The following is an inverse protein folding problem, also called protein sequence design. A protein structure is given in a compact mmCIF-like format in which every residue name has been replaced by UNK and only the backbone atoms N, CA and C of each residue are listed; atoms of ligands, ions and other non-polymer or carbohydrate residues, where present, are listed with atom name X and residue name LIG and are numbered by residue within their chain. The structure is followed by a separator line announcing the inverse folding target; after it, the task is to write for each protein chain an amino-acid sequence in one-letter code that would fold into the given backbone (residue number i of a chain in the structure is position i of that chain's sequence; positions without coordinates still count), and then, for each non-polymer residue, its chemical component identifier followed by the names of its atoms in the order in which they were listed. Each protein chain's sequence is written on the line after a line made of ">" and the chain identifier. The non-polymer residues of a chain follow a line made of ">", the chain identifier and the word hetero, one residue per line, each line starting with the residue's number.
data_IF_583857281830
#
_entry.id   IF_583857281830
#
_cell.length_a   1.000
_cell.length_b   1.000
_cell.length_c   1.000
_cell.angle_alpha   90.00
_cell.angle_beta   90.00
_cell.angle_gamma   90.00
#
_symmetry.space_group_name_H-M   'P 1'
#
loop_
_entity.id
_entity.type
_entity.pdbx_description
1 polymer ?
#
# COMPACT_ATOMS: atom_id res chain seq x y z
N UNK A 1 4.09 50.01 -11.17
CA UNK A 1 4.73 50.95 -12.51
C UNK A 1 6.23 49.81 -12.85
N UNK A 2 7.07 50.24 -12.26
CA UNK A 2 8.62 49.59 -12.21
C UNK A 2 8.64 48.50 -12.35
N UNK A 3 8.24 47.41 -11.69
CA UNK A 3 7.89 45.87 -11.38
C UNK A 3 7.23 45.45 -12.65
N UNK A 4 5.65 46.50 -12.89
CA UNK A 4 4.62 46.09 -13.81
C UNK A 4 5.30 46.32 -15.25
N UNK A 5 6.07 47.36 -15.63
CA UNK A 5 7.03 46.93 -16.94
C UNK A 5 7.94 45.91 -17.19
N UNK A 6 8.68 46.19 -16.32
CA UNK A 6 9.72 44.75 -16.07
C UNK A 6 9.18 43.39 -17.00
N UNK A 7 7.38 43.38 -15.64
CA UNK A 7 6.87 42.07 -16.21
C UNK A 7 6.50 42.09 -17.57
N UNK A 8 6.01 43.23 -17.68
CA UNK A 8 5.71 43.43 -19.49
C UNK A 8 6.47 42.86 -20.60
N UNK A 9 7.91 44.00 -20.24
CA UNK A 9 9.09 43.58 -20.92
C UNK A 9 9.28 42.02 -21.25
N UNK A 10 9.92 41.24 -20.04
CA UNK A 10 9.70 39.70 -19.63
C UNK A 10 8.28 39.16 -20.63
N UNK A 11 6.91 39.61 -20.53
CA UNK A 11 5.82 38.44 -21.15
C UNK A 11 6.60 38.81 -22.80
N UNK A 12 6.44 40.28 -23.28
CA UNK A 12 7.44 40.16 -24.55
C UNK A 12 7.94 39.52 -25.46
N UNK A 13 9.31 39.59 -24.48
CA UNK A 13 10.13 38.45 -24.42
C UNK A 13 10.05 37.41 -24.65
N UNK A 14 9.32 36.72 -23.76
CA UNK A 14 8.81 35.53 -23.79
C UNK A 14 7.83 35.26 -25.13
N UNK A 15 6.77 35.89 -25.42
CA UNK A 15 6.31 35.77 -26.79
C UNK A 15 6.82 35.60 -27.97
N UNK A 16 8.35 36.61 -28.23
CA UNK A 16 8.94 36.53 -28.93
C UNK A 16 10.05 35.05 -28.78
N UNK A 17 9.68 34.49 -27.78
CA UNK A 17 11.00 33.48 -27.86
C UNK A 17 12.20 33.54 -27.21
N UNK A 18 12.41 34.77 -26.97
CA UNK A 18 13.83 35.23 -26.47
C UNK A 18 13.69 35.16 -24.79
N UNK A 19 13.88 33.87 -24.55
CA UNK A 19 13.47 33.20 -23.10
C UNK A 19 15.18 33.69 -22.07
N UNK A 20 15.87 34.14 -23.10
CA UNK A 20 17.08 34.56 -21.50
C UNK A 20 16.76 35.91 -21.40
N UNK A 21 16.12 36.90 -22.36
CA UNK A 21 15.56 38.67 -22.31
C UNK A 21 14.54 38.25 -20.91
N UNK A 22 13.71 37.28 -21.31
CA UNK A 22 12.48 37.42 -20.37
C UNK A 22 12.84 37.08 -18.82
N UNK A 23 13.86 35.96 -18.74
CA UNK A 23 14.37 35.59 -17.57
C UNK A 23 15.17 36.73 -16.48
N UNK A 24 15.98 37.78 -17.22
CA UNK A 24 16.37 39.02 -16.98
C UNK A 24 15.26 39.93 -16.64
N UNK A 25 14.35 39.99 -17.31
CA UNK A 25 13.09 41.15 -17.10
C UNK A 25 12.17 40.69 -15.95
N UNK A 26 12.01 39.31 -15.88
CA UNK A 26 11.11 39.07 -14.36
C UNK A 26 12.19 38.55 -13.47
N UNK A 27 13.54 38.68 -13.51
CA UNK A 27 14.50 38.84 -12.16
C UNK A 27 14.55 40.48 -11.91
N UNK A 28 14.44 41.12 -13.09
CA UNK A 28 14.44 42.43 -12.63
C UNK A 28 13.21 43.33 -12.00
N UNK A 29 12.12 42.50 -12.18
CA UNK A 29 10.82 42.53 -11.71
C UNK A 29 11.15 41.83 -10.32
N UNK A 30 11.67 41.08 -10.04
CA UNK A 30 11.63 40.45 -8.67
C UNK A 30 12.60 40.80 -8.01
N UNK A 31 13.52 41.82 -8.32
CA UNK A 31 14.51 42.53 -7.61
C UNK A 31 14.32 43.78 -7.10
N UNK A 32 12.88 44.17 -8.21
CA UNK A 32 12.07 45.56 -7.01
C UNK A 32 11.11 45.32 -6.61
N UNK A 33 10.40 44.35 -6.41
CA UNK A 33 9.16 43.77 -5.84
C UNK A 33 8.99 42.13 -5.03
N UNK A 34 9.84 41.90 -5.09
CA UNK A 34 10.34 40.54 -4.04
C UNK A 34 8.96 40.20 -3.26
N UNK A 35 8.75 41.35 -2.43
CA UNK A 35 7.43 41.50 -1.51
C UNK A 35 6.27 41.60 -1.49
N UNK A 36 6.28 41.64 -3.01
CA UNK A 36 5.04 42.44 -3.58
C UNK A 36 3.85 41.45 -3.47
N UNK A 37 2.40 41.88 -3.21
CA UNK A 37 1.31 40.47 -3.13
C UNK A 37 1.01 39.80 -4.58
N UNK A 38 1.59 40.53 -5.61
CA UNK A 38 1.81 39.68 -6.79
C UNK A 38 2.98 39.09 -7.08
N UNK A 39 4.28 38.66 -6.45
CA UNK A 39 5.12 38.78 -6.82
C UNK A 39 5.12 37.30 -7.15
N UNK A 40 4.29 36.14 -6.75
CA UNK A 40 3.90 35.19 -7.32
C UNK A 40 3.68 34.77 -8.73
N UNK A 41 3.38 35.94 -9.37
CA UNK A 41 2.87 36.15 -10.87
C UNK A 41 4.42 36.21 -11.41
N UNK A 42 5.74 36.69 -10.60
CA UNK A 42 7.06 37.09 -11.41
C UNK A 42 7.58 35.76 -11.49
N UNK A 43 7.53 35.11 -10.28
CA UNK A 43 7.99 33.44 -9.98
C UNK A 43 7.61 32.98 -11.19
N UNK A 44 5.96 32.92 -11.38
CA UNK A 44 5.75 31.78 -12.18
C UNK A 44 5.93 32.13 -13.67
N UNK A 45 6.32 33.48 -14.10
CA UNK A 45 6.68 33.44 -15.53
C UNK A 45 7.65 33.12 -16.00
N UNK A 46 8.85 33.63 -14.80
CA UNK A 46 10.74 33.50 -14.80
C UNK A 46 10.68 32.06 -14.81
N UNK A 47 10.04 31.23 -13.74
CA UNK A 47 9.80 29.46 -13.73
C UNK A 47 9.34 29.24 -15.74
N UNK A 48 8.24 29.51 -15.75
CA UNK A 48 8.34 29.16 -17.56
C UNK A 48 9.44 29.16 -18.31
N UNK A 49 9.95 30.46 -18.45
CA UNK A 49 11.18 31.26 -18.84
C UNK A 49 12.31 29.83 -18.42
N UNK A 50 12.75 29.60 -17.84
CA UNK A 50 13.80 28.85 -17.43
C UNK A 50 13.58 27.13 -17.74
N UNK A 51 12.32 26.80 -17.64
CA UNK A 51 11.59 25.55 -18.50
C UNK A 51 12.06 25.58 -20.10
N UNK A 52 11.67 26.83 -20.75
CA UNK A 52 12.40 26.68 -21.70
C UNK A 52 13.79 26.79 -22.28
N UNK A 53 14.13 27.25 -21.30
CA UNK A 53 15.63 27.12 -21.63
C UNK A 53 16.44 25.77 -21.04
N UNK A 54 15.70 24.63 -20.69
CA UNK A 54 16.44 23.43 -20.13
C UNK A 54 16.58 23.87 -18.42
N UNK A 55 16.39 24.71 -18.28
CA UNK A 55 16.72 24.89 -16.36
C UNK A 55 16.05 24.75 -16.08
N UNK A 56 15.48 23.54 -15.37
CA UNK A 56 14.29 22.70 -14.60
C UNK A 56 14.54 22.86 -13.51
N UNK A 57 16.30 22.94 -12.64
CA UNK A 57 16.16 22.76 -11.42
C UNK A 57 15.98 24.25 -10.91
N UNK A 58 16.45 25.42 -11.34
CA UNK A 58 16.20 26.99 -11.27
C UNK A 58 14.22 27.31 -11.90
N UNK A 59 13.60 26.41 -12.71
CA UNK A 59 12.45 26.94 -12.62
C UNK A 59 11.40 26.19 -11.47
N UNK A 60 11.88 24.62 -11.04
CA UNK A 60 11.47 24.25 -9.79
C UNK A 60 11.25 24.99 -8.53
N UNK A 61 12.90 25.99 -8.45
CA UNK A 61 12.96 26.75 -7.36
C UNK A 61 12.10 28.20 -7.42
N UNK A 62 11.68 28.80 -8.70
CA UNK A 62 10.88 29.51 -8.59
C UNK A 62 9.06 28.86 -8.59
N UNK A 63 8.78 27.89 -8.67
CA UNK A 63 7.72 27.59 -8.87
C UNK A 63 7.00 26.47 -7.54
N UNK A 64 8.02 26.42 -6.61
CA UNK A 64 8.10 26.31 -5.41
C UNK A 64 7.63 27.91 -4.48
N UNK A 65 8.88 28.98 -4.84
CA UNK A 65 8.28 30.40 -4.19
C UNK A 65 7.20 30.72 -4.52
N UNK A 66 6.33 30.77 -5.66
CA UNK A 66 5.22 30.80 -6.45
C UNK A 66 3.98 29.53 -4.93
N UNK A 67 4.20 28.53 -5.13
CA UNK A 67 3.16 27.76 -4.33
C UNK A 67 3.45 28.02 -2.64
N UNK A 68 4.34 28.62 -2.29
CA UNK A 68 4.59 29.03 -1.05
C UNK A 68 4.17 30.78 -0.47
N UNK A 69 4.14 31.41 -1.78
CA UNK A 69 3.66 33.02 -2.07
C UNK A 69 2.32 32.50 -1.94
N UNK A 70 1.83 32.32 -3.07
CA UNK A 70 -0.43 32.06 -3.67
C UNK A 70 -0.57 30.42 -3.33
N UNK A 71 -0.56 29.99 -1.67
CA UNK A 71 -0.94 28.54 -1.99
C UNK A 71 -2.13 27.91 -2.43
N UNK A 72 -3.57 28.60 -2.75
CA UNK A 72 -4.41 28.42 -2.91
C UNK A 72 -4.28 28.96 -4.91
N UNK A 73 -3.44 29.02 -5.43
CA UNK A 73 -3.20 29.53 -6.95
C UNK A 73 -2.35 28.08 -7.47
N UNK A 74 -3.27 27.62 -8.57
CA UNK A 74 -3.26 26.42 -9.44
C UNK A 74 -2.52 26.29 -10.27
N UNK A 75 -2.04 27.83 -10.51
CA UNK A 75 -0.98 27.73 -11.79
C UNK A 75 0.73 27.25 -11.27
N UNK A 76 0.77 28.01 -10.02
CA UNK A 76 1.96 27.84 -9.27
C UNK A 76 2.52 25.79 -9.26
N UNK A 77 1.56 25.24 -8.88
CA UNK A 77 1.17 23.59 -8.67
C UNK A 77 1.63 23.50 -10.22
N UNK A 78 0.79 23.86 -11.44
CA UNK A 78 1.20 23.75 -12.92
C UNK A 78 2.35 24.03 -13.28
N UNK A 79 2.98 24.99 -12.75
CA UNK A 79 4.79 25.17 -12.75
C UNK A 79 5.29 24.28 -12.01
N UNK A 80 5.08 23.89 -11.06
CA UNK A 80 5.56 22.95 -10.64
C UNK A 80 5.99 21.51 -10.84
N UNK A 81 4.78 20.87 -11.47
CA UNK A 81 4.63 19.71 -12.04
C UNK A 81 5.17 19.81 -13.11
N UNK A 82 5.29 20.99 -13.72
CA UNK A 82 6.15 21.28 -15.22
C UNK A 82 8.15 20.87 -15.03
N UNK A 83 8.26 21.71 -13.72
CA UNK A 83 9.71 21.67 -13.78
C UNK A 83 10.15 19.85 -13.25
N UNK A 84 8.96 19.20 -12.30
CA UNK A 84 9.27 17.86 -11.88
C UNK A 84 9.58 17.31 -12.82
N UNK A 85 8.54 17.28 -14.22
CA UNK A 85 8.16 16.19 -15.48
C UNK A 85 9.59 16.58 -15.86
N UNK A 86 10.46 17.81 -16.47
CA UNK A 86 11.76 17.69 -16.73
C UNK A 86 12.60 17.31 -15.85
N UNK A 87 13.09 17.45 -14.85
CA UNK A 87 13.98 16.68 -14.42
C UNK A 87 13.56 15.09 -14.21
N UNK A 88 12.35 14.45 -14.79
CA UNK A 88 12.43 13.39 -14.56
C UNK A 88 11.81 12.69 -13.14
N UNK A 89 11.39 13.47 -12.33
CA UNK A 89 10.91 13.27 -10.82
C UNK A 89 9.21 12.93 -11.45
N UNK A 90 8.92 12.10 -11.69
CA UNK A 90 7.32 11.92 -12.38
C UNK A 90 6.32 11.83 -10.91
N UNK A 91 7.18 11.07 -10.06
CA UNK A 91 6.37 10.71 -9.06
C UNK A 91 5.87 11.77 -8.03
N UNK A 92 6.95 13.29 -8.38
CA UNK A 92 6.42 14.05 -7.20
C UNK A 92 5.90 15.14 -8.39
N UNK A 93 5.69 15.09 -9.21
CA UNK A 93 5.00 15.92 -10.28
C UNK A 93 3.70 15.42 -10.44
N UNK A 94 3.48 13.95 -10.25
CA UNK A 94 2.11 13.41 -9.96
C UNK A 94 1.57 14.26 -9.01
N UNK A 95 2.12 14.18 -7.24
CA UNK A 95 2.16 15.34 -6.34
C UNK A 95 1.51 16.01 -6.47
N UNK A 96 2.57 17.40 -7.29
CA UNK A 96 2.33 18.65 -7.35
C UNK A 96 0.89 18.86 -8.51
N UNK A 97 0.54 18.07 -9.59
CA UNK A 97 -0.48 18.28 -10.54
C UNK A 97 -1.70 17.79 -9.64
N UNK A 98 -1.65 16.82 -8.48
CA UNK A 98 -2.90 16.31 -7.84
C UNK A 98 -3.27 17.49 -6.72
N UNK A 99 -2.11 18.09 -6.22
CA UNK A 99 -2.28 18.90 -5.30
C UNK A 99 -2.87 20.48 -5.71
N UNK A 100 -2.07 20.59 -7.19
CA UNK A 100 -3.18 21.40 -8.05
C UNK A 100 -4.82 21.38 -8.14
N UNK A 101 -5.04 19.73 -8.49
CA UNK A 101 -6.14 20.12 -9.03
C UNK A 101 -7.22 20.01 -7.45
N UNK A 102 -6.94 19.70 -6.11
CA UNK A 102 -7.46 19.96 -5.54
C UNK A 102 -8.27 21.41 -5.09
N UNK A 103 -7.20 22.28 -5.51
CA UNK A 103 -7.69 23.82 -5.66
C UNK A 103 -8.34 24.50 -6.88
N UNK A 104 -7.76 23.88 -8.38
CA UNK A 104 -8.84 23.85 -9.60
C UNK A 104 -8.95 22.71 -10.10
N UNK A 105 -10.10 21.89 -9.40
CA UNK A 105 -10.46 20.32 -10.58
C UNK A 105 -10.48 20.73 -11.71
N UNK A 106 -10.91 22.20 -11.93
CA UNK A 106 -11.52 21.94 -13.86
C UNK A 106 -10.31 22.41 -14.69
N UNK A 107 -8.75 22.88 -13.81
CA UNK A 107 -7.92 23.32 -14.66
C UNK A 107 -7.33 22.41 -15.94
N UNK A 108 -7.24 22.64 -17.24
CA UNK A 108 -7.08 21.94 -18.06
C UNK A 108 -5.48 21.79 -18.63
N UNK A 109 -4.65 22.70 -17.74
CA UNK A 109 -3.51 22.83 -17.53
C UNK A 109 -2.84 21.64 -16.61
N UNK A 110 -3.32 21.32 -15.49
CA UNK A 110 -3.30 20.35 -14.54
C UNK A 110 -3.60 18.95 -15.39
N UNK A 111 -4.99 18.93 -15.37
CA UNK A 111 -5.32 17.23 -16.37
C UNK A 111 -4.18 16.91 -17.32
N UNK A 112 -3.36 17.92 -18.13
CA UNK A 112 -3.07 17.88 -19.25
C UNK A 112 -1.66 17.11 -18.27
N UNK A 113 -1.39 18.18 -17.58
CA UNK A 113 -0.05 17.80 -16.90
C UNK A 113 -0.08 16.33 -16.59
N UNK A 114 -1.12 15.91 -15.60
CA UNK A 114 -1.30 14.70 -14.99
C UNK A 114 -1.43 13.63 -15.62
N UNK A 115 -1.81 13.86 -16.65
CA UNK A 115 -2.40 12.73 -18.18
C UNK A 115 -0.30 12.52 -18.61
N UNK A 116 0.15 13.34 -18.71
CA UNK A 116 1.70 13.27 -19.68
C UNK A 116 2.55 12.57 -18.31
N UNK A 117 2.21 12.82 -17.09
CA UNK A 117 3.08 12.23 -15.71
C UNK A 117 2.85 10.64 -16.11
N UNK A 118 1.38 10.23 -16.05
CA UNK A 118 1.00 8.78 -16.14
C UNK A 118 1.54 8.33 -16.96
N UNK A 119 1.41 8.51 -18.44
CA UNK A 119 2.11 8.72 -19.61
C UNK A 119 3.42 7.69 -19.21
N UNK A 120 4.23 8.94 -18.70
CA UNK A 120 5.97 8.18 -18.38
C UNK A 120 5.97 7.66 -17.55
N UNK A 121 4.77 7.58 -16.29
CA UNK A 121 5.00 6.88 -15.38
C UNK A 121 4.66 4.91 -15.56
N UNK A 122 3.21 5.04 -16.60
CA UNK A 122 3.34 3.48 -17.36
C UNK A 122 4.50 3.31 -18.27
N UNK A 123 5.31 4.07 -19.11
CA UNK A 123 6.29 3.70 -19.75
C UNK A 123 7.67 3.77 -19.12
N UNK A 124 7.47 4.56 -18.04
CA UNK A 124 8.93 3.23 -17.54
C UNK A 124 8.47 2.64 -16.64
N UNK A 125 7.43 2.17 -16.22
CA UNK A 125 6.78 0.66 -15.66
C UNK A 125 7.02 -0.43 -16.95
N UNK A 126 6.87 0.18 -17.86
CA UNK A 126 6.64 -0.65 -19.13
C UNK A 126 7.64 -0.31 -20.18
N UNK A 127 9.01 -1.08 -20.38
CA UNK A 127 9.61 -0.55 -21.79
C UNK A 127 9.63 -1.36 -22.09
N UNK A 128 8.41 -1.06 -23.20
CA UNK A 128 7.97 -1.42 -24.85
C UNK A 128 6.99 -0.61 -25.35
N UNK A 129 6.97 0.20 -25.96
CA UNK A 129 6.59 1.30 -26.48
C UNK A 129 4.98 1.32 -26.92
N UNK A 130 3.57 2.08 -27.00
CA UNK A 130 2.84 2.05 -27.17
C UNK A 130 2.50 2.66 -28.47
N UNK A 131 1.96 1.99 -29.09
CA UNK A 131 1.13 2.37 -30.70
C UNK A 131 0.07 2.12 -30.36
N UNK A 132 -1.22 2.55 -30.68
CA UNK A 132 -2.22 2.87 -30.13
C UNK A 132 -3.11 2.26 -31.27
N UNK A 133 -3.47 1.00 -31.41
CA UNK A 133 -4.87 0.17 -31.83
C UNK A 133 -5.23 -0.95 -31.83
N UNK A 134 -6.17 -1.41 -31.32
CA UNK A 134 -6.32 -2.67 -30.42
C UNK A 134 -5.52 -2.78 -29.43
N UNK A 135 -5.44 -3.30 -27.74
CA UNK A 135 -4.90 -3.79 -27.59
C UNK A 135 -4.53 -5.37 -27.86
N UNK A 136 -3.33 -6.07 -27.92
CA UNK A 136 -3.32 -7.08 -28.16
C UNK A 136 -4.03 -7.70 -27.12
N UNK A 137 -4.30 -9.10 -27.58
CA UNK A 137 -5.03 -10.28 -26.33
C UNK A 137 -3.44 -10.36 -25.84
N UNK A 138 -3.07 -10.20 -24.89
CA UNK A 138 -1.89 -10.92 -23.78
C UNK A 138 -1.65 -12.11 -24.67
N UNK A 139 -0.79 -12.25 -26.15
CA UNK A 139 -0.60 -13.94 -26.23
C UNK A 139 -0.19 -14.56 -24.64
N UNK A 140 -0.78 -15.71 -24.70
CA UNK A 140 -0.40 -17.05 -23.81
C UNK A 140 1.15 -16.75 -22.98
N UNK A 141 2.18 -17.15 -24.31
CA UNK A 141 3.46 -16.67 -23.94
C UNK A 141 3.91 -15.61 -23.39
N UNK A 142 3.50 -14.17 -23.91
CA UNK A 142 3.42 -12.74 -22.88
C UNK A 142 3.01 -13.06 -21.77
N UNK A 143 1.64 -13.62 -21.81
CA UNK A 143 1.65 -13.79 -20.18
C UNK A 143 2.08 -14.26 -18.89
N UNK A 144 2.63 -15.19 -19.49
CA UNK A 144 3.26 -16.78 -18.70
C UNK A 144 5.00 -15.75 -18.89
N UNK A 145 5.56 -15.81 -19.73
CA UNK A 145 6.98 -15.70 -20.30
C UNK A 145 7.42 -14.63 -20.33
N UNK A 146 7.05 -13.32 -20.49
CA UNK A 146 7.16 -11.90 -21.33
C UNK A 146 8.15 -11.46 -20.54
N UNK A 147 8.30 -10.58 -19.54
CA UNK A 147 8.63 -10.21 -18.60
C UNK A 147 9.03 -11.20 -17.46
N UNK A 148 10.48 -10.97 -16.41
CA UNK A 148 10.71 -11.35 -15.41
C UNK A 148 9.63 -11.28 -14.56
N UNK A 149 8.89 -9.94 -13.82
CA UNK A 149 7.27 -10.01 -13.10
C UNK A 149 6.52 -11.16 -13.87
N UNK A 150 6.28 -11.16 -14.69
CA UNK A 150 5.16 -12.32 -15.21
C UNK A 150 5.64 -13.96 -14.89
N UNK A 151 7.25 -14.11 -15.19
CA UNK A 151 7.96 -15.32 -14.84
C UNK A 151 7.73 -15.38 -13.33
N UNK A 152 8.11 -14.13 -12.06
CA UNK A 152 7.46 -14.61 -11.06
C UNK A 152 6.04 -14.58 -10.59
N UNK A 153 5.39 -14.19 -11.19
CA UNK A 153 3.81 -14.34 -10.84
C UNK A 153 3.42 -16.08 -11.43
N UNK A 154 3.95 -16.32 -12.58
CA UNK A 154 3.96 -17.76 -12.27
C UNK A 154 4.44 -18.92 -11.74
N UNK A 155 5.60 -18.40 -11.14
CA UNK A 155 6.20 -18.66 -10.21
C UNK A 155 5.47 -19.44 -8.79
N UNK A 156 4.89 -17.75 -8.74
CA UNK A 156 4.02 -17.54 -7.29
C UNK A 156 2.83 -18.52 -7.42
N UNK A 157 2.71 -18.52 -8.51
CA UNK A 157 0.82 -19.38 -8.84
C UNK A 157 1.04 -20.68 -8.47
N UNK A 158 2.18 -21.28 -9.26
CA UNK A 158 2.74 -22.64 -9.00
C UNK A 158 2.38 -23.21 -7.45
N UNK A 159 3.25 -22.53 -6.42
CA UNK A 159 3.74 -22.40 -5.44
C UNK A 159 2.31 -22.00 -4.55
N UNK A 160 1.14 -21.08 -4.73
CA UNK A 160 -0.10 -21.28 -4.52
C UNK A 160 -1.01 -22.39 -4.76
N UNK A 161 -0.94 -22.90 -6.04
CA UNK A 161 -1.25 -24.12 -6.52
C UNK A 161 -0.93 -24.92 -5.51
N UNK A 162 0.10 -25.55 -5.40
CA UNK A 162 0.55 -26.76 -4.32
C UNK A 162 0.46 -26.57 -3.26
N UNK A 163 0.40 -24.94 -2.50
CA UNK A 163 -0.51 -24.69 -1.13
C UNK A 163 -2.03 -25.00 -1.08
N UNK A 164 -2.94 -24.81 -2.24
CA UNK A 164 -4.21 -25.55 -2.48
C UNK A 164 -4.06 -26.62 -2.24
N UNK A 165 -3.32 -27.86 -2.92
CA UNK A 165 -3.10 -29.13 -2.95
C UNK A 165 -3.00 -29.68 -1.93
N UNK A 166 -1.97 -29.17 -1.19
CA UNK A 166 -1.58 -29.50 0.15
C UNK A 166 -2.81 -29.80 1.25
N UNK A 167 -3.28 -28.10 1.31
CA UNK A 167 -4.62 -27.96 1.96
C UNK A 167 -5.89 -28.61 1.97
N UNK A 168 -6.00 -28.72 0.87
CA UNK A 168 -6.97 -29.75 0.29
C UNK A 168 -6.64 -31.42 0.44
N UNK A 169 -5.62 -31.62 0.25
CA UNK A 169 -5.58 -32.97 0.83
C UNK A 169 -5.25 -33.44 2.62
N UNK A 170 -5.26 -32.52 3.01
CA UNK A 170 -4.93 -32.40 4.49
C UNK A 170 -6.58 -32.78 4.97
N UNK A 171 -7.47 -32.41 4.64
CA UNK A 171 -8.72 -32.73 4.99
C UNK A 171 -9.64 -33.63 4.58
N UNK A 172 -8.60 -34.69 3.29
CA UNK A 172 -8.92 -36.01 2.88
C UNK A 172 -8.57 -36.92 4.17
N UNK A 173 -9.57 -37.49 4.88
CA UNK A 173 -9.71 -38.54 5.74
C UNK A 173 -8.42 -40.00 5.12
N UNK A 174 -7.06 -39.79 5.20
CA UNK A 174 -6.35 -40.81 5.43
C UNK A 174 -4.86 -40.17 5.75
N UNK A 175 -4.57 -40.97 7.01
CA UNK A 175 -4.05 -40.49 8.34
C UNK A 175 -2.50 -40.34 7.63
N UNK A 176 -2.26 -41.05 6.81
CA UNK A 176 -0.04 -40.72 6.62
C UNK A 176 -0.30 -39.74 5.74
N UNK A 177 -1.29 -39.49 4.82
CA UNK A 177 -1.08 -38.10 3.56
C UNK A 177 -1.37 -37.28 4.71
N UNK A 178 -2.38 -37.07 5.36
CA UNK A 178 -2.62 -35.37 6.24
C UNK A 178 -1.39 -35.03 6.70
N UNK A 179 -0.68 -35.93 7.53
CA UNK A 179 1.03 -35.23 8.02
C UNK A 179 1.71 -34.87 7.09
N UNK A 180 2.28 -35.73 6.10
CA UNK A 180 3.01 -35.17 4.71
C UNK A 180 2.31 -33.47 4.34
N UNK A 181 1.15 -33.76 4.15
CA UNK A 181 0.65 -32.73 3.19
C UNK A 181 0.76 -31.34 4.53
N UNK A 182 0.50 -31.61 5.91
CA UNK A 182 0.79 -30.54 6.70
C UNK A 182 2.00 -29.87 6.41
N UNK A 183 3.34 -30.88 6.71
CA UNK A 183 4.37 -30.52 6.93
C UNK A 183 4.58 -29.72 5.11
N UNK A 184 4.54 -30.40 4.14
CA UNK A 184 4.74 -29.40 3.06
C UNK A 184 4.12 -28.52 2.66
N UNK A 185 2.67 -28.28 2.76
CA UNK A 185 1.88 -27.04 3.01
C UNK A 185 2.93 -25.97 3.78
N UNK A 186 3.41 -25.90 4.66
CA UNK A 186 3.82 -25.01 5.65
C UNK A 186 5.75 -24.64 4.60
N UNK A 187 6.39 -25.85 4.29
CA UNK A 187 7.46 -25.46 3.49
C UNK A 187 6.99 -24.94 2.19
N UNK A 188 6.16 -25.20 1.36
CA UNK A 188 5.90 -24.19 0.26
C UNK A 188 5.39 -23.08 0.70
N UNK A 189 4.70 -22.55 1.77
CA UNK A 189 4.21 -21.36 2.28
C UNK A 189 5.78 -20.37 2.79
N UNK A 190 6.04 -20.75 3.04
CA UNK A 190 7.42 -19.93 3.80
C UNK A 190 8.39 -20.26 2.20
N UNK A 191 8.53 -20.85 1.42
CA UNK A 191 8.91 -21.08 0.05
C UNK A 191 8.08 -19.15 -0.79
N UNK A 192 7.07 -19.63 -0.53
CA UNK A 192 5.86 -18.54 -1.25
C UNK A 192 6.28 -17.20 -0.55
N UNK A 193 6.21 -17.21 0.65
CA UNK A 193 6.41 -15.50 1.19
C UNK A 193 7.65 -14.91 1.06
N UNK A 194 9.03 -16.29 1.55
CA UNK A 194 10.31 -15.52 1.29
C UNK A 194 10.62 -15.18 0.13
N UNK A 195 10.13 -15.93 -1.21
CA UNK A 195 10.71 -15.05 -2.58
C UNK A 195 9.95 -14.05 -3.06
N UNK A 196 8.06 -13.84 -2.22
CA UNK A 196 7.16 -12.74 -2.50
C UNK A 196 8.03 -11.31 -1.55
N UNK A 197 8.91 -12.08 -0.47
CA UNK A 197 9.36 -10.58 0.15
C UNK A 197 10.35 -10.21 -0.52
N UNK A 198 11.38 -11.07 -0.99
CA UNK A 198 12.80 -11.13 -1.86
C UNK A 198 12.52 -10.25 -3.23
N UNK A 199 11.51 -10.90 -3.67
CA UNK A 199 11.38 -9.67 -4.75
C UNK A 199 10.46 -8.59 -4.40
N UNK A 200 9.63 -8.11 -3.77
CA UNK A 200 9.06 -7.27 -3.31
C UNK A 200 10.31 -6.05 -2.95
N UNK A 201 10.71 -6.21 -1.47
CA UNK A 201 11.67 -5.35 -0.82
C UNK A 201 13.26 -5.63 -1.48
N UNK A 202 13.64 -6.48 -1.81
CA UNK A 202 14.88 -6.87 -2.39
C UNK A 202 15.94 -7.39 -1.57
N UNK A 203 16.92 -7.30 -1.34
CA UNK A 203 18.03 -7.69 -0.40
C UNK A 203 17.81 -7.05 0.59
N UNK A 204 17.85 -7.85 1.80
CA UNK A 204 17.66 -7.36 3.33
C UNK A 204 18.57 -6.33 3.66
N UNK A 205 18.34 -5.47 4.37
CA UNK A 205 19.06 -3.78 4.67
C UNK A 205 19.07 -3.53 6.29
N UNK A 206 20.34 -3.30 6.84
CA UNK A 206 20.03 -2.95 7.97
C UNK A 206 19.98 -1.35 8.37
N UNK A 207 18.53 -0.85 7.78
CA UNK A 207 18.10 0.77 7.43
C UNK A 207 16.40 0.84 8.49
N UNK A 208 16.08 1.18 9.28
CA UNK A 208 14.91 1.37 10.11
C UNK A 208 13.87 1.23 8.97
N UNK A 209 14.16 2.42 8.07
CA UNK A 209 13.33 2.22 6.48
C UNK A 209 12.95 0.92 5.77
N UNK A 210 13.90 0.43 5.70
CA UNK A 210 13.52 -1.18 5.52
C UNK A 210 13.01 -1.85 6.42
N UNK A 211 13.23 -1.85 7.70
CA UNK A 211 12.19 -2.79 8.53
C UNK A 211 11.09 -2.20 8.80
N UNK A 212 10.74 -0.76 8.51
CA UNK A 212 9.81 -0.72 8.34
C UNK A 212 8.34 -1.28 7.80
N UNK A 213 9.15 -0.73 6.19
CA UNK A 213 8.43 -1.79 5.01
C UNK A 213 8.32 -2.90 5.21
N UNK A 214 9.23 -3.38 5.96
CA UNK A 214 9.19 -4.99 6.31
C UNK A 214 7.68 -5.70 6.77
N UNK A 215 7.76 -4.65 8.26
CA UNK A 215 7.18 -4.93 9.02
C UNK A 215 5.45 -4.92 8.85
N UNK A 216 5.84 -3.79 7.51
CA UNK A 216 4.04 -3.53 7.40
C UNK A 216 3.65 -4.36 5.88
N UNK A 217 4.48 -5.33 5.79
CA UNK A 217 4.04 -6.33 4.57
C UNK A 217 3.36 -7.85 5.35
N UNK A 218 2.20 -7.57 4.70
CA UNK A 218 1.58 -8.95 5.05
C UNK A 218 2.02 -10.17 5.25
N UNK A 219 2.55 -10.57 4.36
CA UNK A 219 3.90 -11.53 4.04
C UNK A 219 4.46 -12.16 5.32
N UNK A 220 5.18 -10.65 5.88
CA UNK A 220 5.56 -11.29 7.17
C UNK A 220 4.90 -11.86 8.18
N UNK A 221 4.22 -11.33 8.50
CA UNK A 221 3.00 -12.37 9.61
C UNK A 221 2.42 -13.61 8.99
N UNK A 222 3.01 -13.99 7.71
CA UNK A 222 1.86 -15.36 7.26
C UNK A 222 3.45 -16.02 8.11
N UNK A 223 4.75 -15.98 7.33
CA UNK A 223 5.79 -16.37 7.84
C UNK A 223 5.83 -16.58 8.67
N UNK A 224 5.45 -15.68 9.85
CA UNK A 224 5.20 -15.54 11.23
C UNK A 224 4.50 -17.34 12.03
N UNK A 225 3.01 -16.58 11.15
CA UNK A 225 2.33 -18.05 11.74
C UNK A 225 2.68 -19.30 11.17
N UNK A 226 3.50 -19.17 9.88
CA UNK A 226 3.97 -20.78 9.51
C UNK A 226 5.09 -20.95 10.29
N UNK A 227 5.53 -20.37 11.47
CA UNK A 227 7.02 -20.84 12.38
C UNK A 227 6.17 -20.96 13.50
N UNK A 228 5.15 -20.17 14.01
CA UNK A 228 4.40 -20.45 15.52
C UNK A 228 3.52 -21.80 15.37
N UNK A 229 3.24 -22.57 14.13
CA UNK A 229 2.32 -23.07 13.85
C UNK A 229 2.86 -24.28 13.34
N UNK A 230 4.22 -24.46 12.99
CA UNK A 230 5.26 -25.34 12.68
C UNK A 230 5.28 -26.54 13.45
N UNK A 231 5.75 -26.23 14.68
CA UNK A 231 5.66 -27.17 16.05
C UNK A 231 4.60 -27.58 16.50
N UNK A 232 3.13 -26.96 16.38
CA UNK A 232 2.24 -27.18 16.73
C UNK A 232 1.48 -28.63 16.41
N UNK A 233 1.24 -29.62 17.58
CA UNK A 233 0.27 -30.67 16.55
C UNK A 233 -1.26 -30.49 16.25
N UNK A 234 -1.62 -30.92 15.02
CA UNK A 234 -2.43 -30.23 14.11
C UNK A 234 -3.59 -29.73 14.74
N UNK A 235 -4.36 -28.96 14.91
CA UNK A 235 -5.59 -28.56 14.66
C UNK A 235 -5.90 -27.83 13.17
N UNK A 236 -6.26 -28.61 11.95
CA UNK A 236 -6.16 -27.49 10.46
C UNK A 236 -6.62 -26.03 10.53
N UNK A 237 -7.13 -25.31 11.14
CA UNK A 237 -7.18 -24.16 11.97
C UNK A 237 -5.82 -23.16 11.66
N UNK A 238 -4.95 -23.89 11.90
CA UNK A 238 -3.49 -23.58 11.73
C UNK A 238 -3.38 -22.72 10.23
N UNK A 239 -3.83 -23.55 9.38
CA UNK A 239 -3.55 -23.46 7.82
C UNK A 239 -4.30 -22.64 7.78
N UNK A 240 -5.53 -22.47 8.07
CA UNK A 240 -6.81 -21.39 7.77
C UNK A 240 -6.05 -20.41 7.74
N UNK A 241 -5.31 -19.40 8.45
CA UNK A 241 -5.10 -17.79 8.04
C UNK A 241 -4.10 -17.66 7.09
N UNK A 242 -3.07 -18.71 6.73
CA UNK A 242 -2.23 -18.51 5.64
C UNK A 242 -2.90 -19.05 4.39
N UNK A 243 -3.67 -19.44 4.37
CA UNK A 243 -5.05 -20.36 3.46
C UNK A 243 -5.65 -19.27 2.93
N UNK A 244 -6.58 -18.31 3.99
CA UNK A 244 -6.87 -17.05 3.30
C UNK A 244 -6.44 -16.07 2.85
N UNK A 245 -4.95 -16.00 3.34
CA UNK A 245 -4.69 -14.52 2.25
C UNK A 245 -4.08 -14.97 0.90
N UNK A 246 -3.46 -16.20 0.80
CA UNK A 246 -3.06 -17.04 -0.22
C UNK A 246 -4.41 -16.83 -1.33
N UNK A 247 -4.97 -17.42 -1.06
CA UNK A 247 -6.35 -17.49 -1.73
C UNK A 247 -6.87 -16.50 -3.24
N UNK A 248 -6.62 -15.01 -2.43
CA UNK A 248 -7.06 -13.90 -2.85
C UNK A 248 -6.09 -13.66 -4.18
N UNK A 249 -5.15 -14.03 -4.02
CA UNK A 249 -3.83 -13.93 -4.52
C UNK A 249 -3.94 -15.02 -6.21
N UNK A 250 -4.00 -16.43 -5.86
CA UNK A 250 -4.61 -17.59 -6.33
C UNK A 250 -5.73 -17.20 -7.40
N UNK A 251 -7.09 -17.10 -6.98
CA UNK A 251 -7.84 -16.54 -7.87
C UNK A 251 -7.67 -15.26 -8.84
N UNK A 252 -7.14 -14.24 -8.06
CA UNK A 252 -7.18 -13.19 -8.83
C UNK A 252 -6.37 -13.57 -10.27
N UNK A 253 -5.30 -14.67 -10.01
CA UNK A 253 -4.25 -15.07 -11.48
C UNK A 253 -4.96 -15.89 -11.74
N UNK A 254 -5.63 -16.64 -11.70
CA UNK A 254 -6.32 -17.74 -12.49
C UNK A 254 -7.57 -17.10 -12.88
N UNK A 255 -8.49 -16.25 -12.80
CA UNK A 255 -9.12 -15.19 -13.63
C UNK A 255 -8.65 -14.88 -14.95
N UNK A 256 -7.38 -14.51 -14.66
CA UNK A 256 -6.80 -13.52 -15.68
C UNK A 256 -6.16 -14.63 -16.44
N UNK A 257 -5.41 -15.97 -16.22
CA UNK A 257 -5.03 -16.81 -17.02
C UNK A 257 -6.36 -17.20 -17.61
N UNK A 258 -7.61 -17.44 -17.11
CA UNK A 258 -8.81 -17.96 -17.99
C UNK A 258 -9.53 -16.71 -18.78
N UNK A 259 -9.03 -15.50 -18.62
CA UNK A 259 -9.53 -14.58 -19.76
C UNK A 259 -8.72 -14.48 -21.15
N UNK A 260 -7.53 -14.73 -20.75
CA UNK A 260 -6.09 -15.11 -21.82
C UNK A 260 -6.68 -16.70 -22.73
N UNK A 261 -6.62 -17.41 -21.87
CA UNK A 261 -7.16 -18.71 -22.62
C UNK A 261 -8.41 -18.61 -23.14
N UNK A 262 -9.51 -17.40 -23.30
CA UNK A 262 -10.87 -17.69 -23.48
C UNK A 262 -11.95 -18.53 -22.86
N UNK A 263 -11.41 -19.14 -21.81
CA UNK A 263 -12.57 -19.92 -21.07
C UNK A 263 -13.07 -19.23 -19.82
N UNK A 264 -13.22 -17.87 -20.13
CA UNK A 264 -13.68 -17.02 -19.27
C UNK A 264 -15.18 -17.15 -19.18
N UNK A 265 -16.02 -17.45 -20.78
CA UNK A 265 -17.52 -17.01 -20.45
C UNK A 265 -17.73 -18.94 -20.53
N UNK A 266 -16.74 -20.05 -19.90
CA UNK A 266 -16.88 -20.97 -20.35
C UNK A 266 -18.42 -21.34 -19.13
N UNK A 267 -19.41 -22.42 -19.14
CA UNK A 267 -20.04 -22.43 -18.42
C UNK A 267 -20.02 -23.15 -17.05
N UNK A 268 -18.99 -23.79 -16.98
CA UNK A 268 -18.54 -24.52 -15.78
C UNK A 268 -18.28 -23.16 -15.06
N UNK A 269 -16.80 -22.75 -15.29
CA UNK A 269 -16.50 -21.70 -15.15
C UNK A 269 -17.60 -20.45 -14.19
N UNK A 270 -18.17 -19.47 -15.19
CA UNK A 270 -18.78 -18.72 -14.43
C UNK A 270 -19.71 -19.39 -13.47
N UNK A 271 -20.24 -20.64 -13.58
CA UNK A 271 -21.03 -21.69 -12.47
C UNK A 271 -20.30 -21.47 -11.19
N UNK A 272 -19.00 -21.56 -11.53
CA UNK A 272 -18.34 -22.24 -10.25
C UNK A 272 -18.03 -20.45 -9.35
N UNK A 273 -17.44 -20.20 -10.23
CA UNK A 273 -17.26 -18.66 -10.43
C UNK A 273 -18.55 -17.70 -9.33
N UNK A 274 -19.42 -17.66 -9.82
CA UNK A 274 -20.84 -17.54 -9.53
C UNK A 274 -21.05 -17.88 -8.10
N UNK A 275 -21.71 -19.33 -7.84
CA UNK A 275 -22.00 -19.84 -6.66
C UNK A 275 -20.95 -19.96 -5.59
N UNK A 276 -19.71 -20.09 -6.02
CA UNK A 276 -18.28 -20.15 -4.97
C UNK A 276 -17.81 -18.81 -4.31
N UNK A 277 -17.15 -18.15 -5.24
CA UNK A 277 -16.22 -17.59 -5.20
C UNK A 277 -17.02 -15.98 -5.13
N UNK A 278 -17.79 -15.65 -5.43
CA UNK A 278 -19.09 -14.54 -5.57
C UNK A 278 -19.27 -14.55 -3.87
N UNK A 279 -20.31 -15.78 -3.16
CA UNK A 279 -20.53 -15.47 -1.89
C UNK A 279 -19.54 -15.01 -0.86
N UNK A 280 -18.88 -15.75 -1.20
CA UNK A 280 -17.45 -15.78 -0.43
C UNK A 280 -16.71 -14.59 -0.28
N UNK A 281 -16.49 -14.10 -1.36
CA UNK A 281 -15.72 -12.69 -1.59
C UNK A 281 -17.19 -11.64 -1.29
N UNK A 282 -18.29 -11.45 -1.46
CA UNK A 282 -19.30 -10.68 -0.71
C UNK A 282 -19.32 -10.24 0.72
N UNK A 283 -19.04 -11.29 1.56
CA UNK A 283 -18.68 -10.94 3.17
C UNK A 283 -17.70 -10.62 3.27
N UNK A 284 -16.48 -10.95 2.61
CA UNK A 284 -15.33 -10.21 2.92
C UNK A 284 -15.30 -8.77 2.37
N UNK A 285 -16.07 -8.02 1.34
CA UNK A 285 -16.18 -6.35 0.63
C UNK A 285 -17.35 -6.10 2.18
N UNK A 286 -18.36 -6.73 2.12
CA UNK A 286 -19.90 -5.81 2.40
C UNK A 286 -19.93 -4.98 1.77
N UNK A 287 -20.22 -4.25 0.11
CA UNK A 287 -20.16 -3.25 -0.19
C UNK A 287 -21.31 -3.73 -1.38
N UNK A 288 -21.99 -2.83 -1.13
CA UNK A 288 -23.24 -2.46 -2.14
C UNK A 288 -22.63 -3.02 -3.65
N UNK A 289 -21.72 -2.53 -4.13
CA UNK A 289 -21.44 -2.05 -5.80
C UNK A 289 -20.97 -3.19 -5.65
N UNK A 290 -21.04 -4.16 -5.42
CA UNK A 290 -19.76 -5.43 -5.61
C UNK A 290 -20.47 -6.36 -6.67
N UNK A 291 -21.77 -6.52 -7.14
CA UNK A 291 -22.58 -7.49 -7.88
C UNK A 291 -22.20 -6.40 -9.68
N UNK A 292 -22.34 -5.23 -9.54
CA UNK A 292 -22.37 -4.00 -10.55
C UNK A 292 -20.74 -4.23 -11.21
N UNK A 293 -19.56 -4.31 -10.54
CA UNK A 293 -18.58 -4.25 -10.87
C UNK A 293 -17.92 -5.13 -11.95
N UNK A 294 -17.09 -4.36 -12.99
CA UNK A 294 -16.09 -5.60 -13.54
C UNK A 294 -15.42 -6.75 -13.33
N UNK A 295 -15.39 -8.17 -13.63
CA UNK A 295 -14.09 -8.88 -12.91
C UNK A 295 -12.41 -7.98 -12.39
N UNK A 296 -12.19 -7.23 -13.10
CA UNK A 296 -11.15 -6.37 -12.69
C UNK A 296 -11.26 -5.66 -11.54
N UNK A 297 -11.99 -5.13 -11.42
CA UNK A 297 -12.21 -3.79 -10.67
C UNK A 297 -12.92 -4.68 -8.91
N UNK A 298 -13.59 -5.66 -9.35
CA UNK A 298 -13.73 -6.62 -7.99
C UNK A 298 -12.55 -7.13 -7.15
N UNK A 299 -11.37 -7.52 -8.35
CA UNK A 299 -10.09 -7.86 -7.44
C UNK A 299 -9.23 -6.59 -7.75
N UNK A 300 -9.68 -5.83 -8.00
CA UNK A 300 -8.71 -4.05 -7.38
C UNK A 300 -9.28 -3.96 -6.16
N UNK A 301 -10.81 -4.01 -5.74
CA UNK A 301 -11.36 -3.74 -4.55
C UNK A 301 -11.12 -5.20 -3.85
N UNK A 302 -11.38 -6.32 -3.99
CA UNK A 302 -10.66 -7.18 -2.74
C UNK A 302 -9.43 -6.80 -2.57
N UNK A 303 -8.48 -6.13 -3.12
CA UNK A 303 -7.01 -6.07 -2.81
C UNK A 303 -6.95 -5.13 -2.01
N UNK A 304 -7.90 -4.21 -2.02
CA UNK A 304 -7.84 -2.57 -1.12
C UNK A 304 -8.59 -3.14 0.50
N UNK A 305 -9.48 -4.07 0.39
CA UNK A 305 -10.15 -4.92 2.10
C UNK A 305 -8.69 -5.57 2.57
N UNK A 306 -8.08 -6.35 1.70
CA UNK A 306 -7.32 -7.59 2.36
C UNK A 306 -6.15 -6.71 3.20
N UNK A 307 -5.56 -5.64 3.30
CA UNK A 307 -5.15 -5.40 4.82
C UNK A 307 -5.58 -5.26 6.00
N UNK A 308 -7.05 -5.24 5.37
CA UNK A 308 -7.73 -5.00 7.00
C UNK A 308 -8.57 -6.21 7.56
N UNK A 309 -8.76 -7.33 6.42
CA UNK A 309 -8.77 -8.68 7.06
C UNK A 309 -8.01 -9.49 7.31
N UNK A 310 -6.51 -9.41 6.77
CA UNK A 310 -4.79 -9.90 7.69
C UNK A 310 -4.90 -9.42 8.83
N UNK A 311 -5.02 -7.63 9.17
CA UNK A 311 -4.78 -7.03 10.72
C UNK A 311 -6.10 -7.94 11.54
N UNK A 312 -7.47 -7.95 10.79
CA UNK A 312 -8.70 -8.95 11.89
C UNK A 312 -8.07 -10.42 12.22
N UNK A 313 -7.71 -11.45 11.31
CA UNK A 313 -6.90 -12.33 11.48
C UNK A 313 -5.91 -12.42 12.59
N UNK A 314 -4.65 -11.57 12.35
CA UNK A 314 -3.80 -11.17 12.85
C UNK A 314 -4.46 -11.15 14.81
N UNK A 315 -4.81 -10.27 14.86
CA UNK A 315 -6.04 -9.83 16.31
C UNK A 315 -6.30 -11.42 16.77
N UNK A 316 -7.23 -11.85 15.77
CA UNK A 316 -7.98 -13.44 16.20
C UNK A 316 -7.33 -13.99 16.27
N UNK A 317 -5.87 -13.98 15.92
CA UNK A 317 -4.81 -15.30 16.60
C UNK A 317 -4.33 -15.14 17.79
N UNK A 318 -3.91 -13.72 17.48
CA UNK A 318 -2.97 -13.34 19.58
C UNK A 318 -4.34 -13.52 20.59
N UNK A 319 -5.73 -13.25 20.61
CA UNK A 319 -6.52 -13.60 20.98
C UNK A 319 -6.52 -15.14 21.27
N UNK A 320 -6.58 -15.97 20.62
CA UNK A 320 -6.54 -17.20 20.27
C UNK A 320 -5.36 -17.91 21.02
N UNK A 321 -4.23 -17.46 20.78
CA UNK A 321 -2.93 -17.76 21.48
C UNK A 321 -2.45 -16.89 22.81
N UNK A 322 -3.44 -16.13 23.46
CA UNK A 322 -3.81 -16.07 24.80
C UNK A 322 -4.86 -16.98 25.54
N UNK A 323 -5.35 -17.23 25.05
CA UNK A 323 -6.27 -18.54 25.55
C UNK A 323 -5.18 -19.87 25.31
N UNK A 324 -4.68 -20.03 24.91
CA UNK A 324 -3.69 -21.05 24.29
C UNK A 324 -2.75 -21.37 25.71
N UNK A 325 -2.42 -20.17 26.09
CA UNK A 325 -1.18 -19.71 26.83
C UNK A 325 -1.34 -20.25 28.66
N UNK A 326 -2.75 -20.75 28.57
CA UNK A 326 -3.17 -21.28 29.53
C UNK A 326 -2.37 -23.09 29.50
N UNK A 327 -1.88 -23.36 28.25
CA UNK A 327 -2.15 -25.21 27.74
C UNK A 327 -0.08 -24.82 27.68
N UNK A 328 0.56 -25.99 28.20
CA UNK A 328 1.96 -25.99 28.29
C UNK A 328 2.81 -26.79 27.15
N UNK A 329 2.00 -26.51 25.92
CA UNK A 329 2.48 -27.45 24.63
C UNK A 329 2.36 -26.48 23.85
N UNK A 330 3.01 -24.89 24.18
CA UNK A 330 3.74 -24.03 23.27
C UNK A 330 4.95 -23.62 23.27
N UNK A 331 5.71 -23.14 22.04
CA UNK A 331 7.13 -22.21 22.24
C UNK A 331 7.11 -20.61 22.73
N UNK A 332 7.21 -20.91 23.74
CA UNK A 332 7.00 -19.28 24.74
C UNK A 332 8.04 -18.43 24.17
N UNK A 333 8.90 -18.45 23.98
CA UNK A 333 10.39 -17.70 22.99
C UNK A 333 9.37 -17.15 22.06
N UNK A 334 8.52 -18.40 20.83
CA UNK A 334 8.29 -17.89 19.89
C UNK A 334 7.11 -16.89 19.53
N UNK A 335 5.96 -17.15 20.78
CA UNK A 335 4.93 -16.57 20.97
C UNK A 335 5.19 -15.15 21.55
N UNK A 336 6.74 -15.07 22.37
CA UNK A 336 6.76 -13.60 22.99
C UNK A 336 7.30 -12.91 21.83
N UNK A 337 8.42 -13.18 20.97
CA UNK A 337 8.40 -12.81 19.72
C UNK A 337 7.24 -12.47 18.92
N UNK A 338 6.56 -13.00 18.90
CA UNK A 338 5.00 -12.43 17.93
C UNK A 338 4.43 -11.61 18.39
N UNK A 339 3.85 -11.64 19.89
CA UNK A 339 3.65 -10.58 21.01
C UNK A 339 4.32 -9.54 20.31
N UNK A 340 5.68 -9.18 20.62
CA UNK A 340 6.63 -7.82 20.27
C UNK A 340 6.64 -7.19 19.06
N UNK A 341 6.42 -8.25 18.09
CA UNK A 341 6.17 -7.64 16.30
C UNK A 341 4.90 -7.36 16.13
N UNK A 342 3.80 -7.93 16.82
CA UNK A 342 2.44 -7.12 17.00
C UNK A 342 2.27 -5.78 17.63
N UNK A 343 2.94 -5.26 18.71
CA UNK A 343 2.94 -4.32 19.56
C UNK A 343 3.69 -3.47 18.13
N UNK A 344 4.78 -3.75 17.86
CA UNK A 344 5.75 -2.67 16.74
C UNK A 344 4.59 -2.54 15.51
N UNK A 345 3.94 -3.60 15.11
CA UNK A 345 2.30 -3.01 13.79
C UNK A 345 1.63 -2.46 14.37
N UNK A 346 1.28 -1.88 15.49
CA UNK A 346 0.00 -1.63 16.16
C UNK A 346 0.28 -0.27 16.50
N UNK A 347 1.41 0.03 16.47
CA UNK A 347 2.08 1.63 16.51
C UNK A 347 2.03 2.30 15.28
N UNK A 348 2.35 1.26 14.24
CA UNK A 348 2.66 1.48 12.72
C UNK A 348 1.53 1.10 11.66
N UNK A 349 0.93 0.28 11.86
CA UNK A 349 -0.06 -0.09 11.37
C UNK A 349 -1.44 0.72 12.00
N UNK A 350 -2.26 1.40 10.83
CA UNK A 350 -3.83 1.92 11.29
C UNK A 350 -4.72 0.72 11.33
N UNK A 351 -4.48 0.13 9.85
CA UNK A 351 -5.70 -1.12 9.90
C UNK A 351 -5.89 -2.26 11.00
N UNK A 352 -4.67 -2.32 11.81
CA UNK A 352 -4.22 -3.07 13.11
C UNK A 352 -4.93 -2.54 14.45
N UNK A 353 -4.33 -0.86 14.38
CA UNK A 353 -5.44 -0.82 15.04
C UNK A 353 -7.25 -0.23 15.21
N UNK A 354 -7.36 -0.09 14.04
CA UNK A 354 -8.82 -1.08 14.07
C UNK A 354 -9.46 -1.75 14.35
N UNK A 355 -8.48 -2.70 13.49
CA UNK A 355 -8.86 -4.59 13.99
C UNK A 355 -9.20 -4.41 15.88
N UNK A 356 -7.69 -3.79 16.32
CA UNK A 356 -8.12 -3.78 17.97
C UNK A 356 -9.41 -3.20 18.63
N UNK A 357 -9.55 -2.02 17.39
CA UNK A 357 -10.98 -1.34 18.01
C UNK A 357 -12.21 -1.85 17.81
N UNK A 358 -11.94 -2.75 16.74
CA UNK A 358 -13.36 -3.53 16.50
C UNK A 358 -13.43 -4.80 17.67
N UNK A 359 -12.68 -4.79 18.44
CA UNK A 359 -12.12 -6.55 19.33
C UNK A 359 -13.09 -5.79 20.37
N UNK A 360 -12.07 -4.52 20.71
CA UNK A 360 -12.57 -3.80 21.62
C UNK A 360 -14.19 -3.32 21.75
N UNK A 361 -14.71 -3.16 21.12
CA UNK A 361 -15.87 -3.11 20.78
C UNK A 361 -17.26 -3.84 20.74
N UNK A 362 -16.52 -5.48 20.26
CA UNK A 362 -17.36 -6.56 20.48
C UNK A 362 -17.51 -7.37 21.86
N UNK A 363 -16.14 -6.92 22.48
CA UNK A 363 -16.13 -7.06 23.83
C UNK A 363 -16.93 -6.37 24.67
N UNK A 364 -17.10 -5.23 24.75
CA UNK A 364 -18.05 -4.31 25.23
C UNK A 364 -19.39 -4.33 25.23
N UNK A 365 -19.85 -4.96 23.92
CA UNK A 365 -21.12 -5.66 23.50
C UNK A 365 -21.42 -6.63 24.12
N UNK A 366 -20.39 -7.75 24.88
CA UNK A 366 -20.75 -9.01 25.79
C UNK A 366 -20.06 -8.45 27.32
N UNK A 367 -19.29 -7.75 27.46
CA UNK A 367 -19.34 -7.10 29.24
C UNK A 367 -20.61 -6.00 29.62
N UNK A 368 -20.89 -5.60 28.66
CA UNK A 368 -22.41 -4.73 28.90
C UNK A 368 -23.86 -5.45 29.17
N UNK A 369 -23.61 -6.85 28.33
CA UNK A 369 -25.04 -7.67 28.16
C UNK A 369 -24.87 -7.42 29.59
N UNK A 370 -26.94 -7.88 30.06
CA UNK A 370 -27.54 -7.49 31.08
C UNK A 370 -27.41 -8.96 32.06
N UNK A 371 -26.83 -10.02 31.23
CA UNK A 371 -26.90 -11.09 31.80
C UNK A 371 -25.11 -11.97 31.82
N UNK A 372 -24.75 -11.14 31.90
CA UNK A 372 -23.07 -10.88 31.67
C UNK A 372 -22.28 -10.84 33.53
N UNK A 373 -21.76 -12.00 33.74
CA UNK A 373 -21.00 -11.58 35.62
C UNK A 373 -20.28 -10.95 35.43
N UNK A 374 -20.34 -9.75 36.60
CA UNK A 374 -19.96 -8.52 36.96
C UNK A 374 -18.06 -8.42 36.92
N UNK A 375 -17.93 -9.87 37.43
CA UNK A 375 -16.43 -10.42 37.30
C UNK A 375 -15.89 -10.43 35.91
N UNK A 376 -16.39 -10.63 34.78
CA UNK A 376 -15.84 -10.39 33.81
C UNK A 376 -15.52 -8.89 32.77
N UNK A 377 -16.45 -7.97 33.09
CA UNK A 377 -16.37 -6.55 33.32
C UNK A 377 -15.47 -6.29 34.13
N UNK A 378 -15.15 -6.47 35.12
CA UNK A 378 -14.08 -6.00 36.41
C UNK A 378 -12.51 -6.56 35.09
N UNK A 379 -12.08 -7.58 35.16
CA UNK A 379 -11.25 -8.13 34.85
C UNK A 379 -11.03 -7.37 33.17
N UNK A 380 -11.85 -7.11 32.67
CA UNK A 380 -11.72 -6.88 31.47
C UNK A 380 -11.41 -5.14 31.53
N UNK A 381 -11.85 -4.91 32.75
CA UNK A 381 -11.90 -3.17 32.18
C UNK A 381 -9.99 -2.97 32.93
N UNK A 382 -9.29 -3.91 33.89
CA UNK A 382 -8.25 -4.18 34.48
C UNK A 382 -7.52 -3.91 33.16
N UNK A 383 -7.69 -5.28 33.04
CA UNK A 383 -6.30 -5.43 31.43
C UNK A 383 -6.51 -4.47 30.26
N UNK A 384 -7.93 -4.33 30.08
CA UNK A 384 -7.74 -2.85 28.83
C UNK A 384 -7.09 -1.66 29.37
N UNK A 385 -7.03 -1.34 30.98
CA UNK A 385 -6.12 -0.29 31.36
C UNK A 385 -4.93 -0.30 31.51
N UNK A 386 -4.41 -1.89 31.55
CA UNK A 386 -3.09 -2.36 31.76
C UNK A 386 -2.74 -1.96 30.08
N UNK A 387 -3.69 -2.54 29.03
CA UNK A 387 -2.56 -2.67 27.61
C UNK A 387 -2.35 -1.46 27.16
N UNK A 388 -3.88 -0.43 27.59
CA UNK A 388 -3.52 1.10 26.94
C UNK A 388 -2.09 2.13 27.46
N UNK A 389 -2.10 1.36 28.74
CA UNK A 389 -0.89 2.14 29.70
C UNK A 389 0.39 1.32 28.98
N UNK A 390 0.51 0.43 27.88
CA UNK A 390 1.82 -0.17 27.27
C UNK A 390 2.24 0.58 26.00
N UNK A 391 0.87 0.73 25.51
CA UNK A 391 0.73 1.43 24.16
C UNK A 391 1.16 3.25 23.88
N UNK A 392 0.88 3.30 24.99
CA UNK A 392 1.50 4.99 24.89
C UNK A 392 2.92 5.01 25.10
N UNK A 393 3.64 5.63 24.49
CA UNK A 393 5.19 6.17 24.27
C UNK A 393 5.24 7.31 25.90
N UNK A 394 4.54 8.26 25.68
CA UNK A 394 4.89 9.67 26.13
C UNK A 394 4.37 8.98 27.86
N UNK A 395 3.51 8.49 27.90
CA UNK A 395 3.61 7.54 29.77
C UNK A 395 4.84 6.89 30.11
N UNK A 396 5.21 5.88 29.34
CA UNK A 396 6.80 5.43 29.64
C UNK A 396 7.61 6.18 29.99
N UNK A 397 7.72 7.41 28.63
CA UNK A 397 9.25 8.33 29.04
C UNK A 397 9.21 9.15 30.20
N UNK A 398 7.89 9.33 30.75
CA UNK A 398 7.76 10.46 32.38
C UNK A 398 7.63 9.39 33.00
N UNK A 399 7.55 7.73 33.19
CA UNK A 399 7.37 7.06 34.06
C UNK A 399 9.08 6.34 34.36
N UNK A 400 9.84 6.68 33.44
CA UNK A 400 11.03 6.36 33.15
C UNK A 400 11.91 7.85 33.40
N UNK A 401 11.61 8.57 34.33
CA UNK A 401 12.20 9.73 34.61
C UNK A 401 13.82 9.64 35.12
N UNK A 402 14.61 9.67 34.25
CA UNK A 402 15.89 9.94 34.91
C UNK A 402 17.32 9.87 33.67
N UNK A 403 17.43 10.40 33.09
CA UNK A 403 18.46 10.21 32.07
C UNK A 403 19.09 9.10 31.65
N UNK A 404 18.74 9.20 30.58
CA UNK A 404 20.28 8.12 29.48
C UNK A 404 19.02 8.49 28.16
N UNK A 405 20.27 9.38 27.12
CA UNK A 405 19.97 9.74 25.72
C UNK A 405 19.01 8.76 24.59
N UNK A 406 18.08 9.26 23.99
CA UNK A 406 18.28 8.98 22.50
C UNK A 406 18.86 7.39 22.26
N UNK A 407 17.85 6.37 22.71
CA UNK A 407 18.23 4.98 22.17
C UNK A 407 16.81 4.90 20.81
N UNK A 408 17.24 4.09 20.10
CA UNK A 408 16.26 4.09 19.06
C UNK A 408 15.35 3.28 18.94
N UNK A 409 13.76 3.86 19.25
CA UNK A 409 12.70 3.20 19.46
C UNK A 409 12.39 2.35 18.19
N UNK A 410 12.89 1.46 17.96
CA UNK A 410 12.52 0.14 17.34
C UNK A 410 12.79 -1.05 18.38
N UNK A 411 12.08 -1.35 19.21
CA UNK A 411 11.73 -2.61 20.19
C UNK A 411 10.45 -3.56 20.12
#
# INVERSE_FOLDING_TARGET
>A
MAADQAKDRGNQAFSAGRYADAVSSFSEALAIASDAPNAHVFYSNRSAAQLKLGKAAEALQDAEQCVVRKPDWAKGYSRKGAALYALGRYPDAYRAYQDGLKRDASNAGLLEGLRLVEAKLLTQRGGSSPTASSAPVASLRSFLLGDKRSMFQLFQFVLRSLLLLCFLSFWVPVVLPSFLAFANFFKIAVLNHTSYLFFTHGVPKWQASYAQRLLLDPAVQALFFCMIFWFSEPHGMALMPVFILEMVHFFSYLSSLLQVLGLAENPVVTLVANKALIPLTALIISDPSWPVLASRAKWAKLYTRMPQVAANIEVAIGVALILELLTPSRNFLLLMLYWQMLRVRYMISPQLQEAFRVLHMTILTVVNHPRCPAVLASVYGKIHTFAVKMADPQQQQQAAGGGLASRCNIM
#
